data_IF_907084508944
#
_entry.id   IF_907084508944
#
_cell.length_a   1.000
_cell.length_b   1.000
_cell.length_c   1.000
_cell.angle_alpha   90.00
_cell.angle_beta   90.00
_cell.angle_gamma   90.00
#
_symmetry.space_group_name_H-M   'P 1'
#
loop_
_entity.id
_entity.type
_entity.pdbx_description
1 polymer ?
#
# COMPACT_ATOMS: atom_id res chain seq x y z
N UNK A 1 12.99 -17.89 -12.11
CA UNK A 1 11.66 -18.24 -11.96
C UNK A 1 11.46 -16.42 -10.96
N UNK A 2 10.93 -15.26 -11.62
CA UNK A 2 10.78 -14.02 -11.66
C UNK A 2 10.06 -14.01 -11.16
N UNK A 3 9.85 -14.09 -8.93
CA UNK A 3 9.17 -13.35 -7.89
C UNK A 3 8.95 -11.87 -8.63
N UNK A 4 8.34 -11.26 -9.34
CA UNK A 4 7.71 -10.02 -9.21
C UNK A 4 7.50 -9.08 -8.38
N UNK A 5 8.45 -8.49 -7.81
CA UNK A 5 8.80 -7.36 -6.49
C UNK A 5 7.15 -6.42 -5.74
N UNK A 6 6.11 -6.36 -7.03
CA UNK A 6 5.47 -5.46 -7.42
C UNK A 6 4.31 -5.75 -6.42
N UNK A 7 4.05 -6.57 -5.81
CA UNK A 7 2.62 -6.79 -4.91
C UNK A 7 2.96 -6.50 -3.27
N UNK A 8 4.41 -6.13 -3.00
CA UNK A 8 4.16 -6.04 -1.37
C UNK A 8 4.23 -4.71 -1.19
N UNK A 9 3.96 -3.72 -2.23
CA UNK A 9 4.05 -1.88 -2.35
C UNK A 9 2.70 -1.69 -1.73
N UNK A 10 1.30 -2.48 -2.58
CA UNK A 10 0.55 -1.55 -2.74
C UNK A 10 -0.57 -2.47 -1.14
N UNK A 11 0.19 -3.47 -0.63
CA UNK A 11 -0.87 -3.99 0.67
C UNK A 11 -0.26 -2.65 2.05
N UNK A 12 0.60 -2.21 1.98
CA UNK A 12 0.93 -1.24 2.78
C UNK A 12 0.65 0.02 2.68
N UNK A 13 0.22 0.38 1.81
CA UNK A 13 -0.51 1.89 1.89
C UNK A 13 -1.77 1.84 2.29
N UNK A 14 -2.42 1.22 2.88
CA UNK A 14 -3.70 1.23 2.80
C UNK A 14 -4.34 0.38 4.43
N UNK A 15 -2.91 -0.37 4.93
CA UNK A 15 -2.59 -0.50 6.81
C UNK A 15 -2.77 1.10 7.32
N UNK A 16 -2.08 1.91 6.72
CA UNK A 16 -1.55 3.08 7.99
C UNK A 16 -2.91 4.08 8.09
N UNK A 17 -3.97 4.35 7.12
CA UNK A 17 -5.13 4.84 7.41
C UNK A 17 -6.17 4.50 7.88
N UNK A 18 -6.04 3.43 8.14
CA UNK A 18 -7.41 3.10 9.28
C UNK A 18 -6.84 2.91 10.74
N UNK A 19 -5.77 3.50 11.02
CA UNK A 19 -5.52 3.24 12.54
C UNK A 19 -5.62 4.52 13.67
N UNK A 20 -6.54 5.26 13.05
CA UNK A 20 -6.25 6.62 13.91
C UNK A 20 -7.44 6.91 15.15
N UNK A 21 -8.40 5.92 14.91
CA UNK A 21 -9.81 6.40 15.44
C UNK A 21 -9.84 5.21 16.62
N UNK A 22 -9.73 3.72 16.38
CA UNK A 22 -10.44 2.84 16.92
C UNK A 22 -9.24 2.00 17.91
N UNK A 23 -8.13 2.19 17.65
CA UNK A 23 -7.16 1.36 18.36
C UNK A 23 -6.58 2.00 20.13
N UNK A 24 -7.49 2.59 20.40
CA UNK A 24 -7.86 3.72 21.55
C UNK A 24 -8.37 2.63 22.78
N UNK A 25 -9.52 1.77 22.21
CA UNK A 25 -9.97 1.35 23.02
C UNK A 25 -9.91 -0.66 23.70
N UNK A 26 -9.57 -0.87 22.14
CA UNK A 26 -8.89 -2.42 22.39
C UNK A 26 -7.46 -2.65 22.86
N UNK A 27 -7.96 -3.80 24.02
CA UNK A 27 -6.65 -3.96 25.04
C UNK A 27 -5.31 -4.66 23.60
N UNK A 28 -6.15 -5.06 22.37
CA UNK A 28 -5.07 -5.15 21.79
C UNK A 28 -5.19 -5.05 19.76
N UNK A 29 -4.77 -3.58 19.71
CA UNK A 29 -5.03 -2.71 18.77
C UNK A 29 -4.71 -3.42 17.14
N UNK A 30 -4.19 -4.35 17.30
CA UNK A 30 -4.11 -5.51 15.96
C UNK A 30 -5.29 -6.52 15.79
N UNK A 31 -6.11 -6.72 16.95
CA UNK A 31 -7.52 -7.70 16.70
C UNK A 31 -8.63 -6.73 16.17
N UNK A 32 -9.08 -6.98 15.07
CA UNK A 32 -9.82 -6.07 14.81
C UNK A 32 -11.52 -7.38 14.78
N UNK A 33 -12.02 -6.35 15.26
CA UNK A 33 -13.51 -6.34 14.98
C UNK A 33 -14.24 -6.86 13.74
N UNK A 34 -15.40 -7.81 13.41
CA UNK A 34 -15.97 -8.26 12.27
C UNK A 34 -16.51 -6.56 11.79
N UNK A 35 -16.31 -5.88 10.66
CA UNK A 35 -16.86 -4.83 10.50
C UNK A 35 -18.55 -5.27 10.13
N UNK A 36 -18.71 -6.52 9.82
CA UNK A 36 -20.36 -7.35 9.70
C UNK A 36 -20.50 -8.29 10.29
N UNK A 37 -21.68 -8.94 10.61
CA UNK A 37 -22.06 -10.33 10.13
C UNK A 37 -22.27 -10.79 8.92
N UNK A 38 -22.90 -9.83 8.09
CA UNK A 38 -22.78 -10.13 6.93
C UNK A 38 -22.93 -8.79 5.78
N UNK A 39 -22.22 -8.81 4.21
CA UNK A 39 -22.48 -7.74 3.76
C UNK A 39 -21.68 -8.22 2.54
N UNK A 40 -22.24 -7.32 1.43
CA UNK A 40 -21.99 -7.51 0.46
C UNK A 40 -21.99 -5.90 -0.47
N UNK A 41 -20.04 -5.47 -0.79
CA UNK A 41 -20.05 -3.99 -1.43
C UNK A 41 -20.00 -4.31 -2.44
N UNK A 42 -19.85 -3.38 -3.18
CA UNK A 42 -19.76 -3.21 -4.72
C UNK A 42 -18.93 -1.73 -4.83
N UNK A 43 -17.34 -2.21 -5.68
CA UNK A 43 -16.98 -0.76 -5.60
C UNK A 43 -16.80 -1.03 -7.37
N UNK A 44 -16.07 0.85 -7.86
CA UNK A 44 -16.30 1.14 -9.27
C UNK A 44 -14.52 1.62 -8.75
N UNK A 45 -13.58 1.59 -10.15
CA UNK A 45 -12.29 1.97 -10.07
C UNK A 45 -12.22 3.04 -11.35
N UNK A 46 -11.65 3.98 -10.75
CA UNK A 46 -10.91 5.28 -12.11
C UNK A 46 -9.78 6.16 -11.83
N UNK A 47 -9.71 6.51 -12.72
CA UNK A 47 -8.05 7.62 -12.61
C UNK A 47 -7.10 6.21 -13.59
N UNK A 48 -6.17 6.44 -12.62
CA UNK A 48 -4.73 5.13 -12.74
C UNK A 48 -4.82 3.79 -13.12
N UNK A 49 -6.30 3.52 -12.14
CA UNK A 49 -6.86 1.53 -11.98
C UNK A 49 -8.10 2.08 -12.83
N UNK A 50 -8.77 1.59 -13.20
CA UNK A 50 -9.93 1.18 -13.90
C UNK A 50 -10.40 -0.55 -13.90
N UNK A 51 -11.22 -0.06 -13.22
CA UNK A 51 -12.37 -1.87 -13.48
C UNK A 51 -13.28 -1.62 -12.43
N UNK A 52 -13.53 -2.60 -11.28
CA UNK A 52 -14.24 -3.43 -10.62
C UNK A 52 -13.96 -4.19 -9.62
N UNK A 53 -14.50 -3.79 -8.01
CA UNK A 53 -14.46 -5.54 -7.08
C UNK A 53 -15.73 -5.01 -6.35
N UNK A 54 -15.81 -6.68 -6.07
CA UNK A 54 -16.86 -7.21 -4.83
C UNK A 54 -16.49 -7.38 -3.77
N UNK A 55 -16.72 -6.83 -2.49
CA UNK A 55 -16.32 -7.44 -1.14
C UNK A 55 -17.37 -7.75 -0.60
N UNK A 56 -17.01 -8.87 0.03
CA UNK A 56 -18.05 -9.93 0.59
C UNK A 56 -17.35 -10.21 2.32
N UNK A 57 -18.91 -9.43 3.15
CA UNK A 57 -17.80 -9.94 4.24
C UNK A 57 -18.90 -11.28 4.94
N UNK A 58 -18.57 -11.95 5.88
CA UNK A 58 -18.74 -13.20 6.61
C UNK A 58 -18.62 -13.05 8.15
N UNK A 59 -19.18 -12.29 8.96
CA UNK A 59 -18.54 -12.96 10.57
C UNK A 59 -17.21 -12.18 10.18
N UNK A 60 -16.06 -12.85 10.97
CA UNK A 60 -14.37 -12.44 10.61
C UNK A 60 -13.77 -13.07 9.50
N UNK A 61 -14.66 -13.43 7.77
CA UNK A 61 -13.73 -13.47 6.54
C UNK A 61 -14.37 -12.87 5.97
N UNK A 62 -13.31 -11.89 5.04
CA UNK A 62 -13.58 -11.00 3.82
C UNK A 62 -12.80 -11.95 2.66
N UNK A 63 -13.87 -11.44 1.58
CA UNK A 63 -13.28 -11.89 0.04
C UNK A 63 -13.37 -10.99 -0.84
N UNK A 64 -12.02 -10.37 -1.36
CA UNK A 64 -12.36 -9.18 -2.26
C UNK A 64 -11.94 -10.04 -3.53
N UNK A 65 -12.81 -9.96 -4.43
CA UNK A 65 -12.81 -10.29 -5.89
C UNK A 65 -12.82 -8.89 -6.84
N UNK A 66 -11.69 -8.85 -7.22
CA UNK A 66 -10.79 -7.67 -7.80
C UNK A 66 -10.69 -8.25 -9.27
N UNK A 67 -11.28 -6.78 -10.33
CA UNK A 67 -10.93 -6.87 -11.38
C UNK A 67 -10.58 -5.29 -12.28
N UNK A 68 -9.65 -5.42 -12.00
CA UNK A 68 -8.63 -3.76 -12.54
C UNK A 68 -7.74 -4.01 -13.26
N UNK A 69 -8.06 -3.13 -14.58
CA UNK A 69 -6.51 -2.28 -15.23
C UNK A 69 -5.42 -1.38 -14.65
N UNK A 70 -4.85 -1.75 -14.53
CA UNK A 70 -3.50 -0.27 -14.49
C UNK A 70 -2.90 0.08 -15.39
N UNK A 71 -2.82 1.66 -15.60
CA UNK A 71 -2.19 1.94 -17.18
C UNK A 71 -1.05 3.05 -16.27
N UNK A 72 0.04 3.13 -16.07
CA UNK A 72 1.01 4.02 -16.00
C UNK A 72 2.14 4.22 -17.23
N UNK A 73 2.14 5.34 -17.23
CA UNK A 73 3.09 5.79 -18.67
C UNK A 73 3.03 4.91 -19.76
N UNK A 74 2.27 4.50 -20.14
CA UNK A 74 1.90 4.04 -21.24
C UNK A 74 2.40 2.21 -21.03
N UNK A 75 2.41 1.59 -20.11
CA UNK A 75 2.62 0.49 -19.72
C UNK A 75 1.28 -0.01 -19.02
N UNK A 76 1.01 -1.01 -19.02
CA UNK A 76 -0.43 -1.44 -18.80
C UNK A 76 -0.41 -3.14 -17.96
N UNK A 77 -1.07 -3.33 -16.47
CA UNK A 77 -1.26 -4.43 -16.23
C UNK A 77 -2.80 -4.99 -15.77
N UNK A 78 -3.24 -5.96 -15.70
CA UNK A 78 -4.50 -6.65 -15.32
C UNK A 78 -4.47 -7.39 -14.03
N UNK A 79 -4.85 -6.88 -13.20
CA UNK A 79 -5.15 -7.79 -11.67
C UNK A 79 -6.25 -8.26 -11.98
N UNK A 80 -6.67 -9.41 -11.74
CA UNK A 80 -8.02 -10.20 -11.43
C UNK A 80 -7.69 -11.75 -10.72
N UNK A 81 -7.80 -10.74 -9.73
CA UNK A 81 -7.49 -11.83 -8.22
C UNK A 81 -8.66 -11.75 -7.07
N UNK A 82 -9.02 -12.92 -6.67
CA UNK A 82 -9.40 -13.12 -5.30
C UNK A 82 -8.24 -12.98 -4.35
N UNK A 83 -9.05 -12.23 -3.24
CA UNK A 83 -8.47 -12.25 -1.91
C UNK A 83 -8.99 -12.33 -0.53
N UNK A 84 -8.98 -13.94 -0.36
CA UNK A 84 -9.64 -13.85 0.98
C UNK A 84 -8.92 -13.83 2.18
N UNK A 85 -9.67 -13.15 2.99
CA UNK A 85 -8.56 -13.08 4.38
C UNK A 85 -9.37 -13.74 5.78
N UNK A 86 -9.19 -14.39 6.38
CA UNK A 86 -9.51 -14.97 7.45
C UNK A 86 -8.84 -14.71 8.75
N UNK A 87 -8.52 -15.08 9.94
CA UNK A 87 -7.96 -14.40 11.25
C UNK A 87 -6.81 -15.15 11.07
N UNK A 88 -6.64 -16.90 10.03
CA UNK A 88 -5.62 -16.87 10.38
C UNK A 88 -4.61 -16.98 9.25
N UNK A 89 -5.49 -16.70 8.27
CA UNK A 89 -4.41 -16.71 7.01
C UNK A 89 -5.15 -15.67 5.96
N UNK A 90 -4.29 -15.66 4.68
CA UNK A 90 -4.68 -14.50 4.07
C UNK A 90 -4.38 -15.64 2.67
N UNK A 91 -5.33 -15.19 1.95
CA UNK A 91 -5.47 -16.38 0.58
C UNK A 91 -5.32 -15.90 -0.68
N UNK A 92 -4.58 -15.75 -1.65
CA UNK A 92 -4.49 -14.98 -2.82
C UNK A 92 -4.64 -15.84 -4.03
N UNK A 93 -5.97 -15.33 -5.16
CA UNK A 93 -6.21 -16.34 -5.88
C UNK A 93 -5.73 -15.22 -7.43
N UNK A 94 -5.17 -15.80 -8.10
CA UNK A 94 -4.49 -15.13 -9.54
C UNK A 94 -5.76 -16.06 -10.26
N UNK A 95 -6.81 -15.35 -11.01
CA UNK A 95 -7.39 -15.76 -11.97
C UNK A 95 -6.86 -15.51 -13.32
N UNK A 96 -6.17 -14.96 -13.88
CA UNK A 96 -5.66 -14.79 -15.13
C UNK A 96 -4.23 -16.15 -15.03
N UNK A 97 -3.58 -16.28 -13.81
CA UNK A 97 -2.32 -17.65 -14.02
C UNK A 97 -3.07 -19.07 -13.16
N UNK A 98 -4.49 -19.03 -12.96
CA UNK A 98 -5.26 -20.29 -12.58
C UNK A 98 -4.13 -20.56 -11.35
N UNK A 99 -3.58 -19.89 -10.11
CA UNK A 99 -2.66 -20.26 -9.35
C UNK A 99 -3.38 -19.31 -7.82
N UNK A 100 -3.27 -19.94 -6.53
CA UNK A 100 -3.64 -19.86 -5.77
C UNK A 100 -2.53 -20.22 -4.73
N UNK A 101 -1.72 -19.46 -3.88
CA UNK A 101 -1.21 -19.27 -2.29
C UNK A 101 -1.91 -18.60 -1.35
N UNK A 102 -0.99 -19.00 0.09
CA UNK A 102 -1.68 -18.77 1.43
C UNK A 102 -0.44 -18.61 2.27
N UNK A 103 -0.95 -17.46 2.95
CA UNK A 103 0.35 -17.20 3.92
C UNK A 103 -0.75 -17.21 5.22
N UNK A 104 0.47 -17.26 6.56
CA UNK A 104 -0.68 -16.17 7.48
C UNK A 104 -1.32 -14.70 7.67
N UNK A 105 -2.08 -14.60 8.45
CA UNK A 105 -2.33 -13.68 8.37
C UNK A 105 -1.25 -12.48 9.06
N UNK A 106 -0.94 -11.46 9.00
CA UNK A 106 0.10 -10.23 9.25
C UNK A 106 -0.40 -9.52 10.54
N UNK A 107 -1.55 -9.30 10.63
CA UNK A 107 -2.58 -8.65 11.78
C UNK A 107 -2.61 -10.08 12.96
N UNK A 108 -2.41 -10.89 12.35
CA UNK A 108 -2.41 -11.83 13.76
C UNK A 108 -1.15 -12.08 14.12
N UNK A 109 0.09 -12.08 13.60
CA UNK A 109 1.24 -12.21 14.36
C UNK A 109 1.77 -10.80 14.39
N UNK A 110 0.70 -9.84 14.56
CA UNK A 110 1.06 -8.40 15.04
C UNK A 110 0.25 -8.49 16.24
N UNK A 111 -0.72 -9.33 16.53
CA UNK A 111 -1.45 -9.42 17.83
C UNK A 111 -0.60 -10.20 18.42
N UNK A 112 -0.26 -11.39 18.30
CA UNK A 112 0.48 -12.48 18.84
C UNK A 112 2.15 -11.45 19.28
N UNK A 113 2.92 -10.52 18.25
CA UNK A 113 3.99 -10.28 19.23
C UNK A 113 3.79 -9.25 20.36
N UNK A 114 2.28 -8.50 19.90
CA UNK A 114 2.08 -7.20 20.93
C UNK A 114 1.61 -7.79 22.41
N UNK A 115 1.18 -9.22 22.60
CA UNK A 115 0.21 -9.54 23.47
C UNK A 115 1.58 -10.31 24.31
N UNK A 116 2.84 -10.48 24.07
CA UNK A 116 3.70 -10.82 24.39
C UNK A 116 4.69 -9.63 25.27
N UNK A 117 4.23 -8.68 24.82
CA UNK A 117 4.60 -6.91 25.58
C UNK A 117 4.18 -6.89 27.21
N UNK A 118 4.64 -6.30 28.17
CA UNK A 118 4.80 -5.71 28.90
C UNK A 118 3.50 -4.99 29.02
N UNK A 119 2.50 -4.31 30.35
CA UNK A 119 1.96 -3.37 30.17
C UNK A 119 2.59 -1.60 29.65
N UNK A 120 3.86 -1.81 30.95
CA UNK A 120 4.69 -0.67 29.94
C UNK A 120 5.54 -0.55 28.75
N UNK A 121 5.24 -1.31 27.97
CA UNK A 121 5.75 -1.85 26.59
C UNK A 121 4.61 -1.86 25.45
N UNK A 122 3.62 -2.34 26.25
CA UNK A 122 2.04 -2.02 25.31
C UNK A 122 1.86 -0.33 25.31
N UNK A 123 2.00 0.44 26.20
CA UNK A 123 1.92 2.10 26.62
C UNK A 123 2.83 2.38 25.70
N UNK A 124 3.90 1.90 25.44
CA UNK A 124 5.38 2.84 24.68
C UNK A 124 5.06 1.94 23.20
N UNK A 125 4.28 0.86 22.82
CA UNK A 125 4.27 1.12 21.59
C UNK A 125 3.08 1.72 21.00
N UNK A 126 1.94 2.01 21.71
CA UNK A 126 0.93 3.02 21.26
C UNK A 126 1.56 4.39 20.98
N UNK A 127 2.45 4.88 22.12
CA UNK A 127 2.92 6.32 21.98
C UNK A 127 3.81 6.54 20.30
N UNK A 128 4.42 5.17 20.38
CA UNK A 128 5.63 5.44 19.57
C UNK A 128 4.82 5.39 18.08
N UNK A 129 3.97 4.28 18.00
CA UNK A 129 3.22 4.35 16.54
C UNK A 129 2.63 5.23 16.34
N UNK A 130 1.77 5.95 17.46
CA UNK A 130 1.43 7.57 16.88
C UNK A 130 2.33 8.42 16.66
N UNK A 131 3.27 8.72 16.83
CA UNK A 131 4.51 9.18 16.83
C UNK A 131 5.39 8.64 15.69
N UNK A 132 5.27 7.96 15.05
CA UNK A 132 5.80 6.90 13.74
C UNK A 132 4.93 7.47 12.26
N UNK A 133 3.28 7.65 12.96
CA UNK A 133 2.77 7.83 12.17
C UNK A 133 2.46 9.87 11.55
N UNK A 134 2.77 10.13 12.85
CA UNK A 134 3.33 11.59 12.39
C UNK A 134 4.14 12.27 11.71
N UNK A 135 5.21 11.03 12.39
CA UNK A 135 6.93 11.31 11.46
C UNK A 135 6.48 11.12 9.97
N UNK A 136 6.37 10.36 9.76
CA UNK A 136 5.66 9.63 8.25
C UNK A 136 4.83 11.11 7.33
N UNK A 137 4.13 11.37 7.93
CA UNK A 137 2.55 12.12 7.29
C UNK A 137 3.97 13.62 6.87
N UNK A 138 4.66 13.57 7.75
CA UNK A 138 5.56 14.91 7.93
C UNK A 138 6.41 14.55 6.68
N UNK A 139 6.87 13.38 6.63
CA UNK A 139 8.44 13.46 5.67
C UNK A 139 8.07 13.05 4.48
N UNK A 140 6.81 13.25 4.25
CA UNK A 140 6.10 12.73 2.81
C UNK A 140 5.01 14.07 2.10
N UNK A 141 5.79 15.30 2.51
CA UNK A 141 5.85 16.99 1.86
C UNK A 141 4.94 17.67 3.16
N UNK A 142 4.32 17.16 4.35
CA UNK A 142 3.66 18.03 4.85
C UNK A 142 1.86 17.97 5.22
N UNK A 143 1.15 17.79 6.34
CA UNK A 143 0.17 18.45 6.73
C UNK A 143 -0.21 17.24 7.60
N UNK A 144 -0.82 17.91 8.55
CA UNK A 144 -1.68 17.54 9.45
C UNK A 144 -3.08 17.01 8.57
N UNK A 145 -2.96 15.51 9.15
CA UNK A 145 -4.27 14.90 8.27
C UNK A 145 -5.97 15.91 8.53
N UNK A 146 -6.25 16.00 7.59
CA UNK A 146 -7.58 17.13 7.97
C UNK A 146 -8.79 16.18 8.15
N UNK A 147 -9.24 15.66 9.14
CA UNK A 147 -10.10 14.84 9.64
C UNK A 147 -11.85 15.77 9.86
N UNK A 148 -12.40 15.67 8.80
CA UNK A 148 -13.89 15.67 9.07
C UNK A 148 -14.90 14.74 9.08
N UNK A 149 -16.30 15.13 9.78
CA UNK A 149 -17.05 13.99 9.75
C UNK A 149 -18.21 13.95 8.54
N UNK A 150 -18.84 13.10 8.04
CA UNK A 150 -19.64 13.67 6.66
C UNK A 150 -20.59 12.17 6.48
N UNK A 151 -21.22 12.66 5.89
CA UNK A 151 -22.16 11.12 4.99
C UNK A 151 -22.04 10.98 3.44
N UNK A 152 -21.76 9.78 3.85
CA UNK A 152 -21.56 9.01 1.91
C UNK A 152 -22.74 8.01 2.00
N UNK A 153 -23.38 7.98 0.87
CA UNK A 153 -24.29 6.67 0.44
C UNK A 153 -25.17 6.34 1.53
N UNK A 154 -25.42 7.37 2.29
CA UNK A 154 -26.29 7.66 3.78
C UNK A 154 -25.76 7.14 4.98
N UNK A 155 -24.55 6.77 4.56
CA UNK A 155 -23.66 6.34 5.67
C UNK A 155 -22.66 6.65 6.19
N UNK A 156 -22.72 7.27 7.96
CA UNK A 156 -21.62 7.95 8.58
C UNK A 156 -19.80 7.72 7.90
N UNK A 157 -19.28 8.76 7.75
CA UNK A 157 -18.21 8.53 7.45
C UNK A 157 -17.30 9.41 8.14
N UNK A 158 -16.07 9.06 8.45
CA UNK A 158 -14.76 9.71 8.69
C UNK A 158 -14.13 9.90 7.35
N UNK A 159 -14.14 11.24 7.08
CA UNK A 159 -13.38 11.71 5.43
C UNK A 159 -12.26 12.25 6.44
N UNK A 160 -10.85 11.86 5.75
CA UNK A 160 -9.39 12.00 6.09
C UNK A 160 -8.58 12.28 4.90
N UNK A 161 -8.35 13.41 4.77
CA UNK A 161 -7.67 13.85 3.86
C UNK A 161 -6.08 14.22 4.07
N UNK A 162 -5.18 13.42 3.16
CA UNK A 162 -3.48 13.38 3.33
C UNK A 162 -2.99 13.71 2.21
N UNK A 163 -2.12 14.57 1.85
CA UNK A 163 -1.35 14.15 0.42
C UNK A 163 -1.94 14.34 -0.39
N UNK A 164 -3.36 15.09 -0.53
CA UNK A 164 -4.19 14.85 -1.51
C UNK A 164 -4.85 14.26 -2.31
N UNK A 165 -4.87 12.83 -1.47
CA UNK A 165 -5.78 11.66 -1.19
C UNK A 165 -6.31 11.87 0.01
N UNK A 166 -7.95 11.45 -0.40
CA UNK A 166 -9.43 11.48 0.27
C UNK A 166 -10.17 10.25 0.79
N UNK A 167 -10.09 9.88 2.18
CA UNK A 167 -10.53 8.65 2.40
C UNK A 167 -11.82 9.02 2.72
N UNK A 168 -13.10 8.20 2.59
CA UNK A 168 -14.17 8.50 3.49
C UNK A 168 -14.66 7.09 4.05
N UNK A 169 -14.50 7.28 5.11
CA UNK A 169 -14.42 5.53 5.83
C UNK A 169 -15.61 5.23 6.74
N UNK A 170 -16.60 4.57 6.46
CA UNK A 170 -17.67 4.24 7.45
C UNK A 170 -17.16 4.23 9.27
N UNK A 171 -17.96 5.15 9.49
CA UNK A 171 -17.38 5.51 10.73
C UNK A 171 -17.42 4.07 11.81
N UNK A 172 -16.64 3.28 12.47
CA UNK A 172 -17.09 2.31 13.39
C UNK A 172 -16.70 0.73 12.66
N UNK A 173 -16.69 0.71 11.36
CA UNK A 173 -16.57 -0.23 10.61
C UNK A 173 -14.68 -0.41 10.17
N UNK A 174 -14.11 0.85 9.83
CA UNK A 174 -12.77 0.56 9.03
C UNK A 174 -13.09 0.22 7.99
N UNK A 175 -14.52 0.50 7.47
CA UNK A 175 -14.77 0.18 5.93
C UNK A 175 -14.72 1.61 4.85
N UNK A 176 -13.67 1.60 4.04
CA UNK A 176 -13.52 2.76 3.10
C UNK A 176 -14.78 2.95 2.26
N UNK A 177 -15.33 3.44 1.72
CA UNK A 177 -16.83 3.70 1.21
C UNK A 177 -16.03 4.62 0.14
N UNK A 178 -15.26 5.43 -0.32
CA UNK A 178 -14.83 6.14 -0.97
C UNK A 178 -13.51 6.76 -1.35
N UNK A 179 -12.51 6.53 -1.84
CA UNK A 179 -11.58 7.08 -1.91
C UNK A 179 -11.01 8.01 -3.08
N UNK A 180 -10.22 9.35 -3.21
CA UNK A 180 -10.05 9.92 -4.38
C UNK A 180 -9.23 10.94 -4.21
N UNK A 181 -8.27 11.03 -4.98
CA UNK A 181 -7.04 11.82 -5.37
C UNK A 181 -6.13 11.49 -5.67
N UNK A 182 -4.64 11.83 -5.52
CA UNK A 182 -3.72 10.88 -6.01
C UNK A 182 -2.23 11.38 -5.75
N UNK A 183 -1.21 10.71 -5.55
CA UNK A 183 0.15 10.65 -5.39
C UNK A 183 0.89 10.17 -5.79
N UNK A 184 2.09 11.12 -6.33
CA UNK A 184 3.25 11.00 -7.59
C UNK A 184 2.51 11.15 -8.53
N UNK A 185 1.26 11.68 -9.48
CA UNK A 185 1.19 11.68 -10.58
C UNK A 185 0.03 10.15 -10.93
N UNK A 186 -0.11 9.60 -9.82
CA UNK A 186 -1.28 8.40 -9.94
C UNK A 186 -2.33 8.73 -9.55
N UNK A 187 -3.42 8.66 -9.85
CA UNK A 187 -4.90 9.67 -9.88
C UNK A 187 -5.56 7.94 -9.22
N UNK A 188 -5.96 7.82 -7.79
CA UNK A 188 -6.75 6.43 -7.13
C UNK A 188 -8.11 6.90 -6.58
N UNK A 189 -9.02 6.97 -7.85
CA UNK A 189 -10.45 7.00 -7.16
C UNK A 189 -10.86 5.82 -6.77
N UNK A 190 -11.46 5.25 -5.78
CA UNK A 190 -12.52 4.10 -5.49
C UNK A 190 -13.93 4.67 -5.21
N UNK A 191 -14.99 4.03 -5.58
CA UNK A 191 -15.74 4.35 -4.91
C UNK A 191 -17.23 3.40 -4.99
N UNK A 192 -17.71 2.98 -3.76
CA UNK A 192 -18.70 2.20 -3.00
C UNK A 192 -19.64 2.30 -4.08
N UNK A 193 -20.53 1.69 -4.88
CA UNK A 193 -21.64 1.56 -5.83
C UNK A 193 -22.78 1.56 -5.44
N UNK A 194 -22.74 0.10 -4.76
CA UNK A 194 -23.83 -0.90 -3.88
C UNK A 194 -23.29 -1.17 -2.79
N UNK A 195 -24.40 -1.49 -1.48
CA UNK A 195 -23.92 -1.63 -0.30
C UNK A 195 -25.13 -2.30 0.56
N UNK A 196 -24.62 -3.85 1.12
CA UNK A 196 -25.79 -4.23 1.34
C UNK A 196 -25.38 -4.90 2.63
N UNK A 197 -25.88 -5.22 3.52
CA UNK A 197 -25.78 -5.56 4.61
C UNK A 197 -26.74 -6.30 5.43
N UNK A 198 -26.55 -7.30 6.13
CA UNK A 198 -27.27 -8.66 7.06
C UNK A 198 -27.83 -9.32 5.57
N UNK A 199 -27.09 -9.44 4.30
CA UNK A 199 -27.75 -10.48 3.24
C UNK A 199 -27.01 -11.37 3.41
N UNK A 200 -27.51 -12.92 3.02
CA UNK A 200 -27.06 -14.25 2.93
C UNK A 200 -25.53 -13.94 1.94
N UNK A 201 -24.44 -14.36 2.37
CA UNK A 201 -23.10 -14.56 1.29
C UNK A 201 -23.06 -15.83 0.58
N UNK A 202 -23.08 -16.21 0.03
CA UNK A 202 -22.57 -17.35 -1.05
C UNK A 202 -21.58 -17.82 -0.68
N UNK A 203 -21.53 -19.21 -0.38
CA UNK A 203 -19.84 -20.07 0.10
C UNK A 203 -19.02 -19.82 -0.64
N UNK A 204 -19.08 -20.24 -1.75
CA UNK A 204 -18.25 -20.25 -3.11
C UNK A 204 -17.79 -18.81 -3.01
N UNK A 205 -18.28 -17.53 -2.76
CA UNK A 205 -17.68 -16.45 -3.04
C UNK A 205 -16.52 -16.08 -1.77
N UNK A 206 -16.22 -16.70 -0.98
CA UNK A 206 -15.68 -17.12 0.33
C UNK A 206 -14.64 -17.71 0.30
N UNK A 207 -14.96 -18.88 -0.75
CA UNK A 207 -13.65 -19.56 -1.15
C UNK A 207 -12.81 -19.66 -2.44
N UNK A 208 -11.35 -20.06 -2.53
CA UNK A 208 -11.07 -20.04 -4.04
C UNK A 208 -12.03 -20.67 -5.08
N UNK A 209 -11.76 -20.28 -6.34
CA UNK A 209 -12.41 -21.56 -7.27
C UNK A 209 -12.18 -22.54 -7.28
N UNK A 210 -13.21 -23.42 -8.23
CA UNK A 210 -13.81 -24.87 -8.06
C UNK A 210 -11.78 -25.25 -9.21
N UNK A 211 -11.19 -26.39 -8.87
CA UNK A 211 -9.96 -26.35 -9.72
C UNK A 211 -8.28 -25.68 -9.05
N UNK A 212 -8.75 -24.57 -8.48
CA UNK A 212 -7.74 -24.11 -8.06
C UNK A 212 -6.82 -23.83 -6.74
N UNK A 213 -6.05 -24.76 -6.28
CA UNK A 213 -5.95 -25.36 -4.86
C UNK A 213 -4.64 -24.13 -4.28
N UNK A 214 -5.16 -24.05 -3.19
CA UNK A 214 -4.14 -22.78 -2.84
C UNK A 214 -2.79 -23.57 -2.17
N UNK A 215 -1.41 -23.19 -2.85
CA UNK A 215 0.20 -24.13 -2.33
C UNK A 215 0.13 -22.54 -0.96
N UNK A 216 0.56 -23.30 0.22
CA UNK A 216 1.48 -22.16 1.36
C UNK A 216 2.82 -21.64 0.62
N UNK A 217 2.85 -20.47 0.80
CA UNK A 217 4.39 -19.88 0.65
C UNK A 217 4.71 -19.92 1.72
N UNK A 218 5.73 -20.47 2.08
CA UNK A 218 6.56 -20.54 3.47
C UNK A 218 7.50 -19.16 3.44
N UNK A 219 8.12 -19.06 2.42
CA UNK A 219 8.88 -17.55 2.29
C UNK A 219 8.33 -16.00 2.63
N UNK A 220 7.45 -16.07 1.77
CA UNK A 220 6.34 -14.90 2.02
C UNK A 220 5.68 -14.88 3.44
N UNK A 221 5.61 -16.28 4.35
CA UNK A 221 5.04 -16.18 5.47
C UNK A 221 6.01 -15.95 6.70
N UNK A 222 7.43 -16.25 6.48
CA UNK A 222 8.70 -16.22 7.64
C UNK A 222 9.01 -14.52 7.19
N UNK A 223 8.35 -14.57 6.20
CA UNK A 223 8.96 -12.61 5.76
C UNK A 223 8.01 -12.10 6.39
N UNK A 224 6.70 -12.04 6.89
CA UNK A 224 5.07 -11.43 7.69
C UNK A 224 5.70 -11.53 8.51
N UNK A 225 5.94 -12.90 9.44
CA UNK A 225 6.35 -13.14 10.54
C UNK A 225 7.54 -12.21 11.42
N UNK A 226 8.76 -12.08 10.36
CA UNK A 226 10.00 -11.08 10.44
C UNK A 226 9.80 -10.04 10.81
N UNK A 227 8.82 -9.01 9.61
CA UNK A 227 7.93 -7.84 9.62
C UNK A 227 7.52 -7.68 11.13
N UNK A 228 6.55 -8.40 10.96
CA UNK A 228 5.71 -8.22 12.37
C UNK A 228 6.71 -8.46 13.63
N UNK A 229 7.45 -9.17 14.32
CA UNK A 229 8.49 -8.88 15.07
C UNK A 229 9.47 -7.70 15.08
N UNK A 230 9.84 -7.30 14.05
CA UNK A 230 10.95 -6.15 13.67
C UNK A 230 10.02 -4.83 14.10
N UNK A 231 8.43 -4.67 13.50
CA UNK A 231 7.78 -3.48 13.80
C UNK A 231 7.39 -3.37 14.88
N UNK A 232 7.32 -4.44 16.05
CA UNK A 232 6.93 -5.03 17.27
C UNK A 232 8.67 -4.05 18.15
N UNK A 233 9.65 -4.96 17.59
CA UNK A 233 11.12 -4.57 18.66
C UNK A 233 11.16 -3.23 18.51
N UNK A 234 11.17 -2.68 16.78
CA UNK A 234 11.17 -0.92 16.69
C UNK A 234 10.01 -0.23 17.95
N UNK A 235 8.78 -0.75 18.41
CA UNK A 235 7.66 0.13 18.57
C UNK A 235 7.85 0.31 19.70
N UNK A 236 8.31 -1.16 20.63
CA UNK A 236 8.76 -1.21 22.05
C UNK A 236 10.58 -0.62 22.24
N UNK A 237 10.85 0.23 21.43
CA UNK A 237 11.68 0.58 21.78
C UNK A 237 12.18 2.07 22.54
N UNK A 238 12.31 2.20 23.35
CA UNK A 238 12.49 3.63 24.33
C UNK A 238 13.20 4.65 23.71
N UNK A 239 14.21 4.01 22.80
CA UNK A 239 15.02 4.99 22.03
C UNK A 239 14.53 5.37 20.60
N UNK A 240 12.98 4.93 20.37
CA UNK A 240 12.45 5.26 19.11
C UNK A 240 12.37 6.35 18.41
N UNK A 241 12.09 7.11 19.09
CA UNK A 241 12.02 8.39 18.73
C UNK A 241 13.36 9.27 18.04
N UNK A 242 14.75 8.86 18.82
CA UNK A 242 16.68 9.20 18.55
C UNK A 242 16.58 8.75 17.54
N UNK A 243 16.29 7.05 17.39
CA UNK A 243 16.89 6.31 15.91
C UNK A 243 16.08 6.73 14.65
N UNK A 244 15.00 7.24 15.12
CA UNK A 244 14.00 7.77 13.98
C UNK A 244 14.50 9.17 13.45
N UNK A 245 14.94 9.85 14.73
CA UNK A 245 15.36 11.08 14.30
C UNK A 245 16.79 11.22 13.72
N UNK A 246 17.64 10.62 13.83
CA UNK A 246 18.37 10.17 13.16
C UNK A 246 18.69 9.91 11.85
N UNK A 247 18.14 8.48 11.44
CA UNK A 247 17.95 7.50 10.05
C UNK A 247 17.04 9.23 9.17
N UNK A 248 16.36 9.91 9.89
CA UNK A 248 15.73 10.75 8.81
C UNK A 248 16.71 12.25 8.56
N UNK A 249 17.15 12.57 9.42
CA UNK A 249 18.53 13.54 9.26
C UNK A 249 19.73 12.87 8.13
N UNK A 250 19.93 11.23 9.01
CA UNK A 250 21.23 11.20 7.32
C UNK A 250 20.13 10.72 6.43
N UNK A 251 18.94 10.59 6.19
CA UNK A 251 18.15 10.38 4.70
C UNK A 251 18.12 12.16 3.97
N UNK A 252 18.03 12.62 5.13
CA UNK A 252 18.23 14.32 3.96
C UNK A 252 19.22 14.81 3.66
N UNK A 253 20.66 14.34 4.24
CA UNK A 253 22.01 14.98 4.36
C UNK A 253 22.47 13.96 2.61
N UNK A 254 21.77 12.57 2.26
CA UNK A 254 22.02 11.65 1.66
C UNK A 254 21.49 12.62 0.41
N UNK A 255 20.11 13.14 0.74
CA UNK A 255 19.34 13.31 -0.55
C UNK A 255 19.92 14.90 -1.20
N UNK A 256 20.76 15.85 -0.22
CA UNK A 256 21.62 16.70 -0.21
C UNK A 256 22.40 16.38 -0.87
N UNK A 257 23.27 15.78 -0.45
CA UNK A 257 24.43 15.39 -1.44
C UNK A 257 24.18 14.89 -2.74
N UNK A 258 23.21 14.34 -2.87
CA UNK A 258 22.46 13.67 -4.57
C UNK A 258 22.40 14.86 -5.17
N UNK A 259 21.84 15.34 -4.67
CA UNK A 259 21.29 17.03 -5.18
C UNK A 259 22.44 17.38 -5.65
N UNK A 260 23.49 17.83 -5.03
CA UNK A 260 24.91 18.68 -5.42
C UNK A 260 25.37 17.72 -6.40
N UNK A 261 25.51 16.91 -6.84
CA UNK A 261 26.15 15.99 -7.36
C UNK A 261 25.50 16.00 -8.32
N UNK A 262 24.14 15.76 -8.76
CA UNK A 262 23.72 16.37 -9.58
C UNK A 262 23.28 17.69 -10.69
N UNK A 263 23.80 18.87 -9.69
CA UNK A 263 23.98 19.61 -10.14
C UNK A 263 25.39 20.46 -10.51
N UNK A 264 26.43 19.40 -9.91
CA UNK A 264 27.57 19.38 -10.35
C UNK A 264 27.89 18.81 -11.61
N UNK A 265 26.86 17.26 -11.85
CA UNK A 265 27.35 16.89 -13.34
C UNK A 265 26.45 17.65 -14.35
N UNK A 266 25.57 18.31 -14.01
CA UNK A 266 24.92 19.56 -15.54
C UNK A 266 25.61 20.56 -15.42
N UNK A 267 26.17 20.79 -14.51
CA UNK A 267 27.16 22.38 -15.09
C UNK A 267 28.36 21.85 -15.71
N UNK A 268 28.96 20.46 -15.63
CA UNK A 268 29.98 19.62 -16.09
C UNK A 268 29.72 19.54 -17.92
N UNK A 269 28.11 19.00 -17.97
CA UNK A 269 27.73 19.11 -19.43
C UNK A 269 27.67 20.20 -19.80
N UNK A 270 27.14 20.98 -19.61
CA UNK A 270 27.03 22.65 -19.89
C UNK A 270 28.05 23.20 -20.70
N UNK A 271 29.31 22.84 -19.85
CA UNK A 271 30.86 23.21 -19.77
C UNK A 271 31.31 22.55 -21.35
N UNK A 272 31.16 20.99 -21.54
CA UNK A 272 31.50 20.39 -22.84
C UNK A 272 30.25 20.55 -23.96
N UNK A 273 29.38 21.36 -23.84
CA UNK A 273 28.08 21.13 -24.66
C UNK A 273 28.95 23.03 -25.37
N UNK A 274 29.21 23.72 -24.71
CA UNK A 274 29.91 25.08 -25.13
C UNK A 274 31.28 25.11 -25.83
N UNK A 275 31.98 24.19 -26.70
CA UNK A 275 32.87 24.23 -26.83
C UNK A 275 32.78 24.43 -28.41
N UNK A 276 33.30 25.84 -28.71
CA UNK A 276 33.15 26.02 -30.66
C UNK A 276 33.25 24.54 -31.72
N UNK A 277 32.03 24.24 -32.20
CA UNK A 277 32.10 23.20 -33.02
C UNK A 277 32.91 23.65 -34.43
N UNK A 278 33.95 22.88 -34.28
CA UNK A 278 34.83 22.66 -35.57
C UNK A 278 33.52 21.39 -36.21
N UNK A 279 33.45 22.69 -37.16
CA UNK A 279 33.09 21.98 -38.69
C UNK A 279 33.81 20.98 -39.40
N UNK A 280 33.84 19.43 -38.97
CA UNK A 280 34.25 18.51 -39.57
C UNK A 280 33.20 17.85 -40.46
N UNK A 281 33.04 17.91 -41.69
CA UNK A 281 32.29 17.12 -42.55
C UNK A 281 32.11 15.62 -42.21
N UNK A 282 31.34 15.24 -41.39
CA UNK A 282 31.16 13.34 -41.46
C UNK A 282 29.96 12.88 -41.09
N UNK A 283 29.06 12.40 -41.59
CA UNK A 283 27.71 11.87 -41.36
C UNK A 283 27.33 11.81 -39.75
N UNK A 284 26.20 12.91 -39.76
CA UNK A 284 25.93 12.95 -38.20
C UNK A 284 24.55 12.00 -38.18
N UNK A 285 25.36 10.76 -37.03
CA UNK A 285 24.38 10.14 -36.36
C UNK A 285 23.19 10.93 -35.48
N UNK A 286 22.21 10.16 -35.77
CA UNK A 286 21.44 10.67 -35.36
C UNK A 286 21.28 10.69 -33.79
N UNK A 287 21.46 11.36 -32.72
CA UNK A 287 21.67 11.19 -31.02
C UNK A 287 20.50 10.69 -30.53
N UNK A 288 19.20 10.64 -31.03
CA UNK A 288 17.46 10.12 -30.71
C UNK A 288 18.00 8.98 -31.14
N UNK A 289 18.69 8.75 -32.01
CA UNK A 289 18.42 7.14 -32.27
C UNK A 289 19.53 6.24 -31.46
N UNK A 290 20.45 6.89 -31.17
CA UNK A 290 21.38 6.38 -30.37
C UNK A 290 21.16 6.23 -28.71
N UNK A 291 20.32 7.28 -28.60
CA UNK A 291 19.60 7.49 -27.69
C UNK A 291 18.65 6.23 -26.72
N UNK A 292 17.88 6.14 -27.73
CA UNK A 292 16.65 4.88 -28.24
C UNK A 292 17.00 3.38 -27.91
N UNK A 293 18.54 3.10 -28.79
CA UNK A 293 19.56 2.26 -28.87
C UNK A 293 20.03 1.56 -27.34
N UNK A 294 20.65 3.15 -26.44
CA UNK A 294 21.18 2.65 -25.27
C UNK A 294 19.86 2.52 -24.56
N UNK A 295 18.48 2.74 -24.52
CA UNK A 295 17.55 2.66 -23.74
C UNK A 295 16.82 0.97 -23.79
N UNK A 296 17.07 0.54 -25.20
CA UNK A 296 17.36 -0.70 -25.79
C UNK A 296 17.87 -2.09 -24.86
N UNK A 297 19.37 -1.37 -24.79
CA UNK A 297 20.06 -2.11 -24.83
C UNK A 297 20.15 -2.70 -23.01
N UNK A 298 19.73 -1.44 -22.10
CA UNK A 298 19.56 -1.68 -20.69
C UNK A 298 18.51 -2.59 -20.32
N UNK A 299 17.49 -2.37 -21.27
CA UNK A 299 15.98 -3.28 -20.53
C UNK A 299 16.05 -4.53 -21.56
N UNK A 300 17.36 -5.28 -21.98
CA UNK A 300 17.53 -6.98 -22.10
C UNK A 300 15.74 -7.72 -22.70
N UNK A 301 15.38 -7.28 -23.58
CA UNK A 301 13.99 -8.25 -24.08
C UNK A 301 15.38 -9.05 -25.11
#
# INVERSE_FOLDING_TARGET
>A
MSIKRGWLVIALTVLTLAWACAALAADNPFKLAPPFNSAIIKYTYSGTQKGQSTVYYKGSVKAEHKQVATKILGFGSEDNTITITEPQRITTVDLGKKEAYYTGNSMTYMAQEYEKLTPAEKKRVKKNAEEMAGNFLAAMGGGKPEIKQGTFMNHPVEIVTVMGLTSYTWKGKHVVLKQEGGIMGMQMNMVATDIKTGVPIPAEMLQPPAGIKPVFNQEADDQQRKMAKQVMDMLKDPDFGKKQGQAMSQAQDAQKQAAQQRQAAQQQADKETSAPAQQDGGSQADPVKEGLDAVKKLFKW
#
